data_IF_482249609804
#
_entry.id   IF_482249609804
#
_cell.length_a   1.000
_cell.length_b   1.000
_cell.length_c   1.000
_cell.angle_alpha   90.00
_cell.angle_beta   90.00
_cell.angle_gamma   90.00
#
_symmetry.space_group_name_H-M   'P 1'
#
loop_
_entity.id
_entity.type
_entity.pdbx_description
1 polymer ?
#
# COMPACT_ATOMS: atom_id res chain seq x y z
N UNK A 1 13.03 -13.99 -22.27
CA UNK A 1 12.87 -12.43 -21.69
C UNK A 1 12.14 -11.95 -22.69
N UNK A 2 10.86 -11.72 -22.52
CA UNK A 2 9.35 -11.53 -23.23
C UNK A 2 9.27 -10.48 -23.77
N UNK A 3 9.76 -9.63 -24.71
CA UNK A 3 9.38 -8.57 -25.19
C UNK A 3 7.87 -8.34 -25.33
N UNK A 4 7.41 -7.13 -24.75
CA UNK A 4 6.18 -6.59 -24.07
C UNK A 4 5.20 -6.17 -25.25
N UNK A 5 5.24 -6.61 -26.69
CA UNK A 5 4.51 -6.09 -27.51
C UNK A 5 4.32 -6.34 -28.76
N UNK A 6 3.71 -7.34 -29.31
CA UNK A 6 3.12 -7.97 -30.23
C UNK A 6 1.74 -7.41 -30.62
N UNK A 7 1.51 -6.28 -31.27
CA UNK A 7 -0.07 -6.42 -31.63
C UNK A 7 -0.18 -5.54 -32.96
N UNK A 8 -1.12 -6.32 -33.54
CA UNK A 8 -0.93 -5.87 -35.03
C UNK A 8 -2.33 -4.58 -34.79
N UNK A 9 -1.96 -3.46 -35.68
CA UNK A 9 -3.14 -2.69 -36.45
C UNK A 9 -3.81 -1.52 -35.75
N UNK A 10 -3.87 -1.76 -34.24
CA UNK A 10 -4.45 -0.60 -32.82
C UNK A 10 -3.72 0.60 -33.26
N UNK A 11 -3.69 1.62 -32.97
CA UNK A 11 -2.81 2.82 -32.48
C UNK A 11 -2.29 2.48 -31.08
N UNK A 12 -1.16 1.79 -31.04
CA UNK A 12 -0.46 1.55 -30.18
C UNK A 12 -0.49 2.50 -28.77
N UNK A 13 -1.53 1.98 -27.85
CA UNK A 13 -2.12 2.44 -26.55
C UNK A 13 -0.16 2.87 -26.36
N UNK A 14 -0.06 4.22 -25.56
CA UNK A 14 1.22 4.94 -25.66
C UNK A 14 1.54 4.06 -24.21
N UNK A 15 2.78 3.66 -23.85
CA UNK A 15 3.01 2.73 -23.20
C UNK A 15 3.36 3.78 -21.86
N UNK A 16 2.70 3.92 -20.67
CA UNK A 16 2.50 4.57 -19.79
C UNK A 16 3.34 3.58 -18.28
N UNK A 17 4.43 4.37 -18.25
CA UNK A 17 5.52 3.57 -16.70
C UNK A 17 5.20 4.35 -15.45
N UNK A 18 5.17 3.87 -14.15
CA UNK A 18 5.19 4.46 -12.84
C UNK A 18 6.61 4.96 -12.93
N UNK A 19 7.19 5.95 -13.12
CA UNK A 19 8.48 6.39 -12.54
C UNK A 19 8.26 6.90 -11.37
N UNK A 20 7.42 6.95 -10.16
CA UNK A 20 7.79 7.25 -8.75
C UNK A 20 6.61 6.88 -8.45
N UNK A 21 6.43 6.98 -6.69
CA UNK A 21 5.43 6.35 -5.88
C UNK A 21 5.74 6.73 -4.56
N UNK A 22 4.78 6.82 -3.81
CA UNK A 22 4.86 7.63 -2.54
C UNK A 22 3.94 6.86 -1.25
N UNK A 23 4.48 5.94 -0.45
CA UNK A 23 3.49 5.60 0.40
C UNK A 23 3.33 6.26 1.70
N UNK A 24 2.18 6.27 2.37
CA UNK A 24 2.17 6.16 3.79
C UNK A 24 1.07 5.49 4.18
N UNK A 25 1.78 4.66 5.09
CA UNK A 25 0.59 3.43 5.58
C UNK A 25 1.28 3.14 6.93
N UNK A 26 0.50 1.93 7.48
CA UNK A 26 0.73 1.35 8.70
C UNK A 26 2.09 0.24 8.74
N UNK A 27 2.39 -0.12 7.26
CA UNK A 27 3.31 -0.99 7.12
C UNK A 27 4.57 0.06 6.83
N UNK A 28 4.64 1.26 6.67
CA UNK A 28 5.62 1.49 6.90
C UNK A 28 5.44 3.59 6.07
N UNK A 29 6.57 4.42 6.16
CA UNK A 29 6.69 5.55 5.26
C UNK A 29 7.41 5.70 4.10
N UNK A 30 6.81 5.69 3.45
CA UNK A 30 8.02 5.61 2.02
C UNK A 30 7.61 4.08 1.28
N UNK A 31 8.49 3.40 -0.16
CA UNK A 31 8.29 2.72 -0.63
C UNK A 31 8.74 1.34 0.21
N UNK A 32 10.29 1.79 0.51
CA UNK A 32 11.13 0.58 0.70
C UNK A 32 10.66 0.13 1.77
N UNK A 33 10.37 0.71 3.19
CA UNK A 33 9.56 0.52 3.98
C UNK A 33 7.98 -0.43 4.29
N UNK A 34 7.56 -0.11 3.51
CA UNK A 34 6.12 -0.40 2.94
C UNK A 34 6.51 -1.69 2.57
N UNK A 35 7.33 -1.92 1.55
CA UNK A 35 7.27 -2.74 0.72
C UNK A 35 7.83 -3.95 1.45
N UNK A 36 8.73 -3.55 2.46
CA UNK A 36 9.20 -4.98 3.55
C UNK A 36 8.67 -5.06 3.93
N UNK A 37 7.44 -4.56 4.63
CA UNK A 37 7.05 -5.05 5.66
C UNK A 37 6.13 -5.71 4.91
N UNK A 38 5.23 -5.42 4.02
CA UNK A 38 4.21 -6.26 3.32
C UNK A 38 4.70 -7.59 2.87
N UNK A 39 6.26 -7.57 2.24
CA UNK A 39 6.68 -8.74 1.93
C UNK A 39 7.27 -9.84 3.35
N UNK A 40 7.14 -9.42 4.48
CA UNK A 40 7.17 -9.94 5.74
C UNK A 40 5.72 -10.31 6.21
N UNK A 41 4.93 -10.03 5.67
CA UNK A 41 3.14 -10.34 5.85
C UNK A 41 3.38 -9.87 7.36
N UNK A 42 3.67 -8.38 7.29
CA UNK A 42 3.52 -7.74 9.31
C UNK A 42 2.17 -7.06 9.48
N UNK A 43 1.51 -7.69 10.45
CA UNK A 43 0.07 -7.49 10.77
C UNK A 43 0.31 -6.07 11.41
N UNK A 44 -0.27 -4.99 10.83
CA UNK A 44 -0.26 -3.76 11.46
C UNK A 44 -1.98 -3.72 12.01
N UNK A 45 -2.97 -4.45 12.18
CA UNK A 45 -4.18 -4.05 12.85
C UNK A 45 -4.13 -4.18 14.33
N UNK A 46 -4.26 -3.06 14.77
CA UNK A 46 -4.42 -2.91 16.34
C UNK A 46 -5.70 -2.42 17.40
N UNK A 47 -5.47 -2.81 18.36
CA UNK A 47 -6.63 -1.65 18.96
C UNK A 47 -6.90 -0.13 18.45
N UNK A 48 -7.72 0.45 18.31
CA UNK A 48 -7.86 2.27 18.27
C UNK A 48 -7.89 2.85 19.36
N UNK A 49 -6.45 3.61 19.68
CA UNK A 49 -5.77 3.88 20.75
C UNK A 49 -5.77 5.79 20.85
N UNK A 50 -6.24 6.51 19.61
CA UNK A 50 -6.50 7.76 19.00
C UNK A 50 -7.84 8.60 19.70
N UNK A 51 -8.45 8.03 19.68
CA UNK A 51 -10.16 8.19 20.11
C UNK A 51 -10.96 6.85 20.63
N UNK A 52 -11.80 7.61 21.46
CA UNK A 52 -12.76 6.58 21.71
C UNK A 52 -13.64 6.15 21.20
N UNK A 53 -13.81 4.71 21.15
CA UNK A 53 -14.73 3.77 20.13
C UNK A 53 -15.50 3.01 20.71
N UNK A 54 -15.64 3.03 22.15
CA UNK A 54 -16.39 2.08 23.45
C UNK A 54 -17.55 2.14 22.23
N UNK A 55 -18.31 2.68 21.61
CA UNK A 55 -20.21 2.50 21.07
C UNK A 55 -20.23 2.13 19.51
N UNK A 56 -18.68 1.95 19.22
CA UNK A 56 -18.33 1.13 17.77
C UNK A 56 -18.44 -0.30 17.81
N UNK A 57 -19.13 -0.93 16.69
CA UNK A 57 -19.02 -2.31 16.43
C UNK A 57 -17.61 -2.64 16.38
N UNK A 58 -16.62 -1.97 15.13
CA UNK A 58 -15.04 -1.82 14.92
C UNK A 58 -14.55 -1.18 16.43
N UNK A 59 -13.60 -1.97 16.74
CA UNK A 59 -12.69 -1.10 17.17
C UNK A 59 -10.98 -1.99 17.15
N UNK A 60 -10.84 -2.28 16.13
CA UNK A 60 -9.33 -2.44 15.70
C UNK A 60 -8.90 -1.49 14.33
N UNK A 61 -8.00 -1.24 13.79
CA UNK A 61 -7.80 -0.22 12.97
C UNK A 61 -6.34 -0.97 12.41
N UNK A 62 -6.06 -0.49 11.10
CA UNK A 62 -4.00 0.10 10.90
C UNK A 62 -3.64 1.36 11.18
N UNK A 63 -3.74 1.59 12.27
CA UNK A 63 -3.53 2.58 12.55
C UNK A 63 -1.43 2.82 12.95
N UNK A 64 -1.46 4.51 12.89
CA UNK A 64 0.37 4.59 12.74
C UNK A 64 0.82 5.31 14.34
N UNK A 65 1.07 4.23 15.52
CA UNK A 65 1.51 4.93 16.81
C UNK A 65 1.91 6.50 16.57
N UNK A 66 1.97 6.96 17.67
CA UNK A 66 2.30 8.32 18.06
C UNK A 66 3.64 8.31 18.61
N UNK A 67 4.33 7.20 19.02
CA UNK A 67 5.62 7.03 19.94
C UNK A 67 6.14 6.34 18.33
#
# INVERSE_FOLDING_TARGET
MATFNELGGKTRQSRVAVVAAGVISPLGLGLDETLTSLRASRDCISPVTRFDVEKCRCKTAGQVSDE
#
